data_IF_420528634860
#
_entry.id   IF_420528634860
#
_cell.length_a   1.000
_cell.length_b   1.000
_cell.length_c   1.000
_cell.angle_alpha   90.00
_cell.angle_beta   90.00
_cell.angle_gamma   90.00
#
_symmetry.space_group_name_H-M   'P 1'
#
loop_
_entity.id
_entity.type
_entity.pdbx_description
1 polymer ?
#
# COMPACT_ATOMS: atom_id res chain seq x y z
N UNK A 1 -2.02 18.47 -8.42
CA UNK A 1 -3.07 17.72 -7.88
C UNK A 1 -2.82 17.12 -7.13
N UNK A 2 -3.74 17.02 -6.06
CA UNK A 2 -3.34 16.46 -4.55
C UNK A 2 -3.70 15.14 -4.87
N UNK A 3 -3.65 13.92 -3.58
CA UNK A 3 -3.46 12.72 -3.73
C UNK A 3 -5.05 12.42 -3.69
N UNK A 4 -5.73 11.59 -4.38
CA UNK A 4 -6.87 10.87 -4.61
C UNK A 4 -7.68 10.66 -3.45
N UNK A 5 -9.04 11.19 -3.56
CA UNK A 5 -9.92 10.85 -2.15
C UNK A 5 -9.62 9.18 -1.88
N UNK A 6 -9.51 9.08 -0.45
CA UNK A 6 -9.42 7.81 -0.16
C UNK A 6 -10.68 7.11 -0.22
N UNK A 7 -11.97 7.91 -0.49
CA UNK A 7 -13.01 7.18 -0.27
C UNK A 7 -13.60 6.78 -1.80
N UNK A 8 -12.84 7.54 -2.80
CA UNK A 8 -13.30 7.49 -4.22
C UNK A 8 -12.15 6.46 -5.28
N UNK A 9 -11.17 6.21 -4.04
CA UNK A 9 -10.04 5.54 -4.83
C UNK A 9 -10.19 4.17 -4.79
N UNK A 10 -10.85 3.45 -5.74
CA UNK A 10 -10.68 2.04 -5.45
C UNK A 10 -9.32 1.41 -5.42
N UNK A 11 -8.69 1.84 -5.72
CA UNK A 11 -6.75 1.29 -5.98
C UNK A 11 -6.42 1.49 -4.52
N UNK A 12 -6.50 2.66 -3.64
CA UNK A 12 -6.11 2.98 -2.59
C UNK A 12 -6.65 1.92 -1.74
N UNK A 13 -8.12 1.91 -1.90
CA UNK A 13 -9.01 0.96 -0.64
C UNK A 13 -8.53 -0.46 -0.79
N UNK A 14 -8.08 -0.75 -2.20
CA UNK A 14 -7.87 -2.49 -2.07
C UNK A 14 -6.47 -2.87 -1.60
N UNK A 15 -5.63 -1.62 -1.78
CA UNK A 15 -4.48 -1.98 -1.06
C UNK A 15 -4.46 -1.64 0.47
N UNK A 16 -4.95 -0.73 0.90
CA UNK A 16 -5.79 -0.44 2.19
C UNK A 16 -5.83 -1.49 3.14
N UNK A 17 -7.28 -2.53 2.33
CA UNK A 17 -8.14 -3.44 2.91
C UNK A 17 -6.69 -5.01 2.96
N UNK A 18 -5.82 -4.72 1.97
CA UNK A 18 -5.07 -5.66 2.26
C UNK A 18 -3.96 -5.74 3.02
N UNK A 19 -3.63 -4.81 3.68
CA UNK A 19 -2.58 -4.33 4.39
C UNK A 19 -3.22 -4.53 5.72
N UNK A 20 -4.52 -4.43 5.92
CA UNK A 20 -4.96 -4.15 7.11
C UNK A 20 -4.99 -5.35 7.98
N UNK A 21 -5.39 -6.39 6.92
CA UNK A 21 -5.32 -8.08 7.18
C UNK A 21 -4.38 -7.95 8.42
N UNK A 22 -3.34 -7.43 8.50
CA UNK A 22 -2.09 -7.81 9.44
C UNK A 22 -0.79 -8.50 8.53
N UNK A 23 0.44 -8.14 9.67
CA UNK A 23 1.43 -8.82 9.00
C UNK A 23 2.34 -8.08 7.60
N UNK A 24 3.03 -8.44 7.13
CA UNK A 24 4.10 -8.04 5.91
C UNK A 24 3.81 -8.73 4.53
N UNK A 25 3.66 -7.42 3.53
CA UNK A 25 3.63 -7.83 2.35
C UNK A 25 4.38 -7.43 1.52
N UNK A 26 4.99 -8.03 0.32
CA UNK A 26 5.71 -7.59 -0.68
C UNK A 26 5.27 -6.62 -1.31
N UNK A 27 6.37 -6.16 -2.32
CA UNK A 27 5.83 -5.10 -3.13
C UNK A 27 5.02 -6.41 -4.51
N UNK A 28 5.32 -7.46 -5.06
CA UNK A 28 4.79 -8.21 -5.68
C UNK A 28 3.25 -8.92 -4.94
N UNK A 29 3.54 -9.11 -3.90
CA UNK A 29 2.13 -9.51 -3.12
C UNK A 29 0.99 -8.56 -3.36
N UNK A 30 1.09 -7.65 -3.35
CA UNK A 30 0.37 -6.07 -3.02
C UNK A 30 0.14 -6.00 -4.32
N UNK A 31 0.89 -6.02 -5.74
CA UNK A 31 0.20 -5.89 -6.81
C UNK A 31 -0.67 -7.38 -7.16
N UNK A 32 -0.19 -8.59 -7.14
CA UNK A 32 -1.06 -9.77 -7.09
C UNK A 32 -2.54 -9.85 -6.21
N UNK A 33 -2.76 -9.32 -5.12
CA UNK A 33 -3.60 -9.78 -3.92
C UNK A 33 -4.42 -8.42 -4.53
N UNK A 34 -4.33 -6.98 -4.57
CA UNK A 34 -4.65 -5.69 -4.64
C UNK A 34 -4.80 -5.53 -6.83
N UNK A 35 -3.98 -6.27 -6.95
CA UNK A 35 -4.47 -5.72 -8.37
C UNK A 35 -4.47 -4.32 -8.75
N UNK A 36 -3.26 -4.03 -8.57
CA UNK A 36 -2.37 -2.55 -8.85
C UNK A 36 -1.07 -2.57 -9.44
N UNK A 37 -0.69 -1.83 -9.85
CA UNK A 37 0.38 -1.59 -10.50
C UNK A 37 1.42 -0.41 -9.57
N UNK A 38 1.11 0.85 -9.28
CA UNK A 38 2.53 1.79 -8.95
C UNK A 38 2.12 1.69 -7.12
N UNK A 39 2.76 0.37 -6.77
CA UNK A 39 2.91 0.55 -5.46
C UNK A 39 3.28 1.38 -4.68
N UNK A 40 4.44 1.87 -4.93
CA UNK A 40 5.19 3.05 -4.35
C UNK A 40 4.57 4.23 -4.25
N UNK A 41 3.71 4.76 -5.58
CA UNK A 41 2.69 5.96 -5.02
C UNK A 41 1.86 5.35 -4.68
N UNK A 42 0.94 4.42 -4.70
CA UNK A 42 -0.53 4.45 -3.51
C UNK A 42 0.13 4.28 -2.14
N UNK A 43 1.14 3.48 -1.78
CA UNK A 43 1.86 3.59 -0.53
C UNK A 43 1.72 5.52 -0.08
N UNK A 44 2.35 6.01 -1.15
CA UNK A 44 3.06 7.39 -0.40
C UNK A 44 1.47 8.39 -0.03
N UNK A 45 0.40 7.80 -1.52
CA UNK A 45 -0.71 8.35 -1.25
C UNK A 45 -1.90 8.31 0.38
N UNK A 46 -1.55 6.61 0.49
CA UNK A 46 -2.00 6.37 1.78
C UNK A 46 -1.88 7.04 2.72
N UNK A 47 -0.03 7.47 3.15
CA UNK A 47 0.72 8.05 4.06
C UNK A 47 -0.21 9.29 4.18
N UNK A 48 0.22 10.34 3.20
CA UNK A 48 -0.54 11.42 2.84
C UNK A 48 -2.15 11.38 3.63
N UNK A 49 -2.77 10.53 3.75
CA UNK A 49 -4.37 10.38 4.08
C UNK A 49 -4.14 9.69 5.88
N UNK A 50 -2.57 9.67 6.40
CA UNK A 50 -2.71 9.42 7.61
C UNK A 50 -2.26 7.98 7.98
N UNK A 51 -2.13 7.17 7.24
CA UNK A 51 -2.30 6.08 7.52
C UNK A 51 -0.70 5.41 7.55
N UNK A 52 0.03 4.80 8.69
CA UNK A 52 1.02 4.41 8.99
C UNK A 52 1.74 2.92 8.13
N UNK A 53 2.54 3.22 6.96
CA UNK A 53 2.73 1.90 6.45
C UNK A 53 4.44 1.75 6.10
N UNK A 54 4.88 1.17 7.05
CA UNK A 54 6.62 0.71 7.58
C UNK A 54 6.70 -0.05 6.08
N UNK A 55 8.29 0.60 5.37
CA UNK A 55 8.42 0.04 4.77
C UNK A 55 10.23 -0.51 4.89
N UNK A 56 10.13 -2.14 4.76
CA UNK A 56 11.62 -2.20 5.10
C UNK A 56 12.43 -3.46 3.78
N UNK A 57 13.31 -3.22 3.34
CA UNK A 57 14.03 -3.78 2.27
C UNK A 57 14.86 -5.05 3.27
N UNK A 58 14.48 -6.38 2.53
CA UNK A 58 15.35 -7.44 2.65
C UNK A 58 15.77 -7.92 1.42
N UNK A 59 16.92 -8.13 1.27
CA UNK A 59 17.75 -8.80 0.11
C UNK A 59 17.10 -7.89 -0.92
N UNK A 60 16.38 -8.39 -1.84
CA UNK A 60 15.92 -8.02 -3.65
C UNK A 60 14.55 -7.44 -3.11
N UNK A 61 13.97 -7.69 -1.99
CA UNK A 61 12.71 -7.65 -1.71
C UNK A 61 12.06 -6.04 -1.04
N UNK A 62 11.27 -5.78 -1.21
CA UNK A 62 10.60 -4.51 -0.15
C UNK A 62 9.10 -5.33 0.68
N UNK A 63 9.08 -5.10 1.83
CA UNK A 63 8.07 -5.14 2.55
C UNK A 63 7.30 -4.22 3.06
N UNK A 64 6.04 -4.16 2.94
CA UNK A 64 5.32 -3.28 3.21
C UNK A 64 4.30 -3.57 4.58
N UNK A 65 4.03 -2.72 5.60
CA UNK A 65 3.01 -3.18 6.61
C UNK A 65 2.31 -1.83 7.34
N UNK A 66 1.61 -2.21 7.58
CA UNK A 66 0.08 -1.25 8.03
C UNK A 66 0.28 -1.52 9.91
N UNK A 67 0.43 -0.38 10.27
CA UNK A 67 0.52 -0.46 11.40
C UNK A 67 -0.65 0.01 12.62
#
# INVERSE_FOLDING_TARGET
MNAADFDKSDRLQRVYKLLKRGGEFTTLDIINQAQVCAVNSIVAELRQHGHHITCQRRGHKWFYRLK
#
